data_IF_056747797031
#
_entry.id   IF_056747797031
#
_cell.length_a   1.000
_cell.length_b   1.000
_cell.length_c   1.000
_cell.angle_alpha   90.00
_cell.angle_beta   90.00
_cell.angle_gamma   90.00
#
_symmetry.space_group_name_H-M   'P 1'
#
loop_
_entity.id
_entity.type
_entity.pdbx_description
1 polymer ?
#
# COMPACT_ATOMS: atom_id res chain seq x y z
N UNK A 1 22.86 13.13 28.21
CA UNK A 1 21.50 12.24 27.40
C UNK A 1 21.74 12.10 26.29
N UNK A 2 22.39 10.59 25.70
CA UNK A 2 22.29 10.61 24.18
C UNK A 2 20.93 10.06 23.61
N UNK A 3 20.45 10.21 22.25
CA UNK A 3 19.71 9.48 21.72
C UNK A 3 20.44 8.05 20.84
N UNK A 4 20.35 6.88 21.44
CA UNK A 4 20.75 5.49 20.63
C UNK A 4 19.54 5.16 20.05
N UNK A 5 20.36 4.76 18.55
CA UNK A 5 19.50 4.24 17.52
C UNK A 5 19.06 3.66 17.66
N UNK A 6 17.63 2.83 17.77
CA UNK A 6 17.16 1.34 17.63
C UNK A 6 17.36 1.14 16.43
N UNK A 7 17.68 0.19 15.80
CA UNK A 7 17.63 0.03 14.28
C UNK A 7 16.21 -1.07 14.36
N UNK A 8 16.26 -1.92 15.07
CA UNK A 8 14.54 -2.71 15.55
C UNK A 8 13.23 -2.03 14.86
N UNK A 9 13.46 -1.22 15.94
CA UNK A 9 12.66 -0.34 16.11
C UNK A 9 12.03 0.70 14.47
N UNK A 10 13.10 0.97 14.23
CA UNK A 10 13.12 1.64 13.20
C UNK A 10 12.67 0.87 11.92
N UNK A 11 12.84 -0.48 11.73
CA UNK A 11 12.78 -1.40 11.02
C UNK A 11 11.35 -1.80 10.89
N UNK A 12 10.77 -1.71 12.14
CA UNK A 12 9.04 -2.07 12.63
C UNK A 12 8.43 -0.89 12.10
N UNK A 13 8.62 0.44 11.82
CA UNK A 13 7.77 1.89 11.52
C UNK A 13 8.32 1.79 10.45
N UNK A 14 9.36 1.12 9.64
CA UNK A 14 9.30 1.39 8.01
C UNK A 14 8.09 0.19 7.52
N UNK A 15 7.80 -0.94 8.53
CA UNK A 15 7.17 -2.08 8.09
C UNK A 15 5.53 -1.57 8.49
N UNK A 16 5.47 -0.77 9.63
CA UNK A 16 4.21 -0.78 9.82
C UNK A 16 3.55 0.64 8.61
N UNK A 17 4.20 1.86 8.25
CA UNK A 17 4.03 2.63 7.20
C UNK A 17 4.14 1.99 6.10
N UNK A 18 5.13 1.28 5.80
CA UNK A 18 4.67 0.47 4.64
C UNK A 18 3.23 -0.19 4.25
N UNK A 19 2.93 -1.08 5.69
CA UNK A 19 1.59 -1.79 5.48
C UNK A 19 0.58 -1.19 5.32
N UNK A 20 0.28 0.16 6.50
CA UNK A 20 -0.55 1.21 5.82
C UNK A 20 -0.96 1.08 4.50
N UNK A 21 0.52 1.50 3.97
CA UNK A 21 0.19 1.85 2.08
C UNK A 21 -0.40 1.18 1.42
N UNK A 22 0.14 -0.21 1.71
CA UNK A 22 -0.31 -1.47 1.02
C UNK A 22 -2.07 -1.75 1.37
N UNK A 23 -2.35 -1.28 2.48
CA UNK A 23 -3.79 -1.91 2.72
C UNK A 23 -4.41 -0.98 2.70
N UNK A 24 -4.18 -0.09 2.70
CA UNK A 24 -4.94 1.46 2.61
C UNK A 24 -5.43 1.01 1.28
N UNK A 25 -4.44 1.07 0.19
CA UNK A 25 -4.30 1.35 -1.29
C UNK A 25 -5.41 -0.02 -1.53
N UNK A 26 -4.97 -1.37 -0.88
CA UNK A 26 -5.71 -2.64 -1.18
C UNK A 26 -7.57 -2.24 -0.78
N UNK A 27 -8.04 -1.58 0.42
CA UNK A 27 -9.33 -1.27 0.22
C UNK A 27 -9.64 0.20 -0.46
N UNK A 28 -8.88 0.69 -1.08
CA UNK A 28 -9.73 2.35 -1.84
C UNK A 28 -9.73 1.28 -3.26
N UNK A 29 -8.88 0.05 -3.88
CA UNK A 29 -9.55 -0.58 -4.47
C UNK A 29 -10.29 -1.21 -4.79
N UNK A 30 -10.65 -1.84 -3.30
CA UNK A 30 -11.61 -2.99 -3.45
C UNK A 30 -13.28 -2.39 -2.64
N UNK A 31 -13.36 -1.29 -2.56
CA UNK A 31 -14.23 -0.38 -1.72
C UNK A 31 -14.68 0.95 -1.96
N UNK A 32 -13.57 1.41 -2.87
CA UNK A 32 -14.32 2.78 -3.44
C UNK A 32 -14.01 2.38 -5.01
N UNK A 33 -12.59 2.07 -5.70
CA UNK A 33 -12.27 2.54 -6.90
C UNK A 33 -13.26 1.56 -8.12
N UNK A 34 -13.10 0.28 -7.72
CA UNK A 34 -14.03 -0.67 -8.30
C UNK A 34 -15.73 -0.37 -8.60
N UNK A 35 -15.77 -0.26 -7.34
CA UNK A 35 -17.35 0.13 -7.25
C UNK A 35 -18.15 1.28 -7.91
N UNK A 36 -16.84 2.37 -8.02
CA UNK A 36 -17.17 3.60 -8.61
C UNK A 36 -17.20 3.49 -10.30
N UNK A 37 -15.87 2.82 -10.76
CA UNK A 37 -15.99 2.22 -12.09
C UNK A 37 -17.64 1.56 -12.53
N UNK A 38 -17.93 1.08 -12.08
CA UNK A 38 -18.65 -0.15 -12.12
C UNK A 38 -20.43 1.33 -12.57
N UNK A 39 -20.14 1.94 -11.43
CA UNK A 39 -21.56 3.13 -11.81
C UNK A 39 -20.97 3.63 -12.56
N UNK A 40 -19.87 4.35 -13.02
CA UNK A 40 -19.40 4.92 -13.94
C UNK A 40 -19.57 4.45 -15.66
N UNK A 41 -19.51 3.40 -15.91
CA UNK A 41 -19.80 2.49 -16.71
C UNK A 41 -21.52 1.96 -16.93
N UNK A 42 -22.33 2.26 -16.07
CA UNK A 42 -23.63 2.27 -16.01
C UNK A 42 -24.53 3.41 -16.61
N UNK A 43 -23.78 4.36 -16.32
CA UNK A 43 -24.15 6.30 -16.93
C UNK A 43 -23.78 6.61 -18.09
N UNK A 44 -24.45 6.62 -19.47
CA UNK A 44 -24.42 6.86 -20.46
C UNK A 44 -24.66 8.22 -20.49
N UNK A 45 -24.89 9.28 -19.68
CA UNK A 45 -24.57 10.35 -19.40
C UNK A 45 -23.53 11.39 -18.53
N UNK A 46 -22.63 10.77 -18.10
CA UNK A 46 -21.99 10.75 -17.08
C UNK A 46 -20.41 11.25 -17.68
N UNK A 47 -19.50 11.36 -16.68
CA UNK A 47 -18.24 11.89 -17.04
C UNK A 47 -17.32 10.30 -17.18
N UNK A 48 -17.40 9.46 -16.69
CA UNK A 48 -17.25 7.94 -17.21
C UNK A 48 -15.83 7.80 -15.78
N UNK A 49 -16.08 6.55 -16.17
CA UNK A 49 -14.49 6.18 -15.55
C UNK A 49 -13.10 6.32 -15.57
N UNK A 50 -13.02 7.06 -17.52
CA UNK A 50 -11.63 7.37 -17.70
C UNK A 50 -10.96 7.89 -17.22
N UNK A 51 -11.17 8.84 -16.16
CA UNK A 51 -10.01 10.05 -15.41
C UNK A 51 -9.72 9.20 -14.39
N UNK A 52 -10.18 8.13 -13.47
CA UNK A 52 -9.79 7.54 -12.49
C UNK A 52 -8.90 6.40 -13.33
N UNK A 53 -9.33 5.80 -14.32
CA UNK A 53 -8.17 4.41 -14.90
C UNK A 53 -7.41 5.13 -15.16
N UNK A 54 -7.32 6.28 -16.03
CA UNK A 54 -5.58 7.37 -16.78
C UNK A 54 -5.06 7.62 -15.75
N UNK A 55 -5.51 8.83 -14.71
CA UNK A 55 -4.72 9.30 -13.96
C UNK A 55 -4.19 8.95 -12.32
N UNK A 56 -5.58 7.95 -12.26
CA UNK A 56 -5.11 7.88 -10.58
C UNK A 56 -4.72 6.17 -10.61
N UNK A 57 -5.32 5.10 -10.96
CA UNK A 57 -5.00 4.11 -11.54
C UNK A 57 -3.64 3.82 -11.21
N UNK A 58 -2.77 4.00 -12.30
CA UNK A 58 -1.68 4.01 -12.55
C UNK A 58 -0.45 4.11 -11.31
N UNK A 59 -1.23 5.47 -10.99
CA UNK A 59 -0.35 6.14 -9.27
C UNK A 59 -0.64 4.94 -8.21
N UNK A 60 -1.75 4.64 -8.13
CA UNK A 60 -1.97 3.94 -6.58
C UNK A 60 -1.32 2.52 -7.36
N UNK A 61 -1.04 1.84 -8.17
CA UNK A 61 -1.11 0.59 -8.43
C UNK A 61 0.84 0.68 -7.82
N UNK A 62 1.14 1.42 -9.04
CA UNK A 62 2.56 2.02 -8.34
C UNK A 62 3.13 1.57 -7.01
N UNK A 63 2.36 2.71 -6.17
CA UNK A 63 2.49 2.38 -4.86
C UNK A 63 2.24 1.39 -3.98
N UNK A 64 0.97 0.67 -4.66
CA UNK A 64 0.55 -0.82 -4.14
C UNK A 64 1.79 -2.08 -4.03
N UNK A 65 2.48 -1.61 -5.32
CA UNK A 65 3.19 -2.89 -5.37
C UNK A 65 4.74 -2.39 -4.65
N UNK A 66 5.04 -1.02 -4.73
CA UNK A 66 6.40 -1.11 -3.27
C UNK A 66 5.69 -0.96 -1.95
N UNK A 67 4.94 -0.37 -1.87
CA UNK A 67 4.26 -0.63 0.02
C UNK A 67 4.37 -2.42 0.06
N UNK A 68 3.56 -3.21 -0.81
CA UNK A 68 3.36 -4.65 -0.34
C UNK A 68 4.83 -5.03 -0.78
N UNK A 69 5.97 -4.81 -1.50
CA UNK A 69 6.92 -5.27 -1.31
C UNK A 69 7.80 -4.51 0.06
N UNK A 70 7.93 -3.59 0.19
CA UNK A 70 8.70 -3.16 1.76
C UNK A 70 7.98 -3.64 2.56
N UNK A 71 6.47 -4.05 2.57
CA UNK A 71 6.51 -4.91 3.97
C UNK A 71 6.49 -6.46 4.20
N UNK A 72 6.59 -6.55 2.98
CA UNK A 72 6.98 -7.82 3.11
C UNK A 72 8.41 -8.02 3.46
N UNK A 73 9.33 -7.01 2.64
CA UNK A 73 11.03 -6.99 2.90
C UNK A 73 11.24 -7.34 4.36
N UNK A 74 10.45 -5.75 4.88
CA UNK A 74 10.58 -5.11 6.46
C UNK A 74 10.50 -5.95 7.64
N UNK A 75 9.27 -6.72 6.96
CA UNK A 75 8.84 -8.15 8.24
C UNK A 75 9.80 -9.18 8.06
N UNK A 76 10.22 -9.52 6.82
CA UNK A 76 11.10 -11.01 6.75
C UNK A 76 12.50 -10.31 7.39
N UNK A 77 13.17 -9.19 7.65
CA UNK A 77 14.41 -8.32 7.93
C UNK A 77 14.20 -8.34 9.91
N UNK A 78 12.69 -8.16 10.12
CA UNK A 78 12.55 -8.17 11.32
C UNK A 78 12.55 -9.39 12.00
N UNK A 79 12.08 -10.77 11.22
CA UNK A 79 11.80 -11.88 11.67
C UNK A 79 13.02 -12.77 11.68
N UNK A 80 14.14 -12.45 10.53
CA UNK A 80 15.27 -12.78 10.67
C UNK A 80 16.03 -12.31 11.36
N UNK A 81 16.41 -10.83 11.80
CA UNK A 81 16.93 -10.63 13.04
C UNK A 81 16.85 -11.18 14.56
N UNK A 82 15.27 -11.63 14.64
CA UNK A 82 14.93 -12.90 15.75
C UNK A 82 15.42 -14.38 15.80
N UNK A 83 16.05 -14.77 14.30
CA UNK A 83 16.52 -15.81 13.68
C UNK A 83 14.86 -16.94 13.75
N UNK A 84 14.19 -16.40 13.69
CA UNK A 84 13.04 -17.30 13.23
C UNK A 84 13.02 -18.30 12.55
N UNK A 85 13.98 -18.21 11.44
CA UNK A 85 14.14 -19.24 10.37
C UNK A 85 15.82 -18.92 9.68
N UNK A 86 16.48 -18.75 10.54
CA UNK A 86 17.85 -18.74 10.15
C UNK A 86 18.57 -19.68 11.67
#
# INVERSE_FOLDING_TARGET
MGIAFNAVSFIVWVHVLAGITWIGLLYYFNFVQVPALADAAGDDGGPGGAGITKYVAPRALWWFRWGALLTWLSGAAALGHYKIFT
#
